data_IF_786094614244
#
_entry.id   IF_786094614244
#
_cell.length_a   1.000
_cell.length_b   1.000
_cell.length_c   1.000
_cell.angle_alpha   90.00
_cell.angle_beta   90.00
_cell.angle_gamma   90.00
#
_symmetry.space_group_name_H-M   'P 1'
#
loop_
_entity.id
_entity.type
_entity.pdbx_description
1 polymer ?
#
# COMPACT_ATOMS: atom_id res chain seq x y z
N UNK A 1 21.02 -6.75 -2.92
CA UNK A 1 20.58 -7.11 -4.16
C UNK A 1 20.65 -5.48 -4.80
N UNK A 2 20.74 -4.53 -5.68
CA UNK A 2 20.18 -3.26 -6.14
C UNK A 2 18.90 -3.78 -6.51
N UNK A 3 17.93 -3.11 -6.34
CA UNK A 3 16.95 -3.15 -6.91
C UNK A 3 16.63 -2.45 -7.96
N UNK A 4 15.83 -2.75 -8.87
CA UNK A 4 15.72 -2.25 -10.35
C UNK A 4 14.95 -0.58 -9.50
N UNK A 5 15.41 0.56 -10.19
CA UNK A 5 15.00 1.84 -9.96
C UNK A 5 13.95 2.44 -10.03
N UNK A 6 13.16 2.81 -9.12
CA UNK A 6 11.73 3.28 -9.11
C UNK A 6 11.78 3.98 -10.27
N UNK A 7 10.37 4.71 -10.92
CA UNK A 7 10.41 5.09 -12.08
C UNK A 7 9.41 5.98 -11.82
N UNK A 8 8.55 5.67 -9.97
CA UNK A 8 8.05 6.88 -9.57
C UNK A 8 8.29 6.86 -8.23
N UNK A 9 8.27 7.97 -6.97
CA UNK A 9 8.51 8.66 -5.91
C UNK A 9 7.34 8.25 -5.48
N UNK A 10 6.84 7.81 -4.45
CA UNK A 10 5.83 7.87 -3.54
C UNK A 10 5.76 9.65 -2.81
N UNK A 11 7.04 10.29 -2.75
CA UNK A 11 6.63 11.49 -2.29
C UNK A 11 6.25 12.36 -3.80
N UNK A 12 6.50 11.93 -5.30
CA UNK A 12 5.43 13.15 -6.02
C UNK A 12 4.01 12.69 -6.27
N UNK A 13 3.80 11.72 -5.60
CA UNK A 13 2.17 11.70 -5.86
C UNK A 13 1.69 12.12 -4.28
N UNK A 14 1.05 13.79 -4.76
CA UNK A 14 -0.16 14.90 -3.53
C UNK A 14 -0.68 13.70 -2.72
N UNK A 15 -1.43 13.10 -3.22
CA UNK A 15 -2.29 12.60 -2.33
C UNK A 15 -2.26 11.43 -1.34
N UNK A 16 -0.48 10.78 -1.35
CA UNK A 16 -0.32 9.85 -0.80
C UNK A 16 0.59 10.74 0.60
N UNK A 17 0.87 12.14 0.33
CA UNK A 17 1.20 12.90 1.27
C UNK A 17 0.30 13.66 2.04
N UNK A 18 -0.51 14.30 1.30
CA UNK A 18 -2.19 14.77 1.90
C UNK A 18 -2.41 13.64 3.39
N UNK A 19 -3.13 11.86 2.46
CA UNK A 19 -3.03 11.46 3.43
C UNK A 19 -2.21 10.86 4.39
N UNK A 20 -1.27 10.71 4.73
CA UNK A 20 -0.13 10.57 5.89
C UNK A 20 -0.13 12.00 6.29
N UNK A 21 -0.16 13.08 5.81
CA UNK A 21 -0.17 14.35 6.60
C UNK A 21 -1.19 14.06 7.65
N UNK A 22 -2.71 13.77 7.21
CA UNK A 22 -4.07 14.37 7.59
C UNK A 22 -3.92 12.81 9.06
N UNK A 23 -3.81 11.66 8.40
CA UNK A 23 -3.75 10.48 9.48
C UNK A 23 -2.50 10.95 10.45
N UNK A 24 -1.60 11.24 10.34
CA UNK A 24 -0.28 11.89 11.37
C UNK A 24 -0.54 13.05 12.20
N UNK A 25 -1.70 13.75 11.33
CA UNK A 25 -1.99 15.27 11.82
C UNK A 25 -0.67 15.66 12.06
N UNK A 26 -0.01 15.82 10.90
CA UNK A 26 1.47 16.84 10.75
C UNK A 26 1.51 17.89 10.10
N UNK A 27 1.81 19.07 11.15
CA UNK A 27 2.06 20.23 10.51
C UNK A 27 3.03 20.98 9.32
N UNK A 28 4.04 20.25 9.34
CA UNK A 28 4.91 20.19 7.86
C UNK A 28 5.06 18.65 6.88
N UNK A 29 4.77 19.00 5.77
CA UNK A 29 4.63 18.05 4.89
C UNK A 29 5.95 17.53 4.93
N UNK A 30 6.89 18.65 4.73
CA UNK A 30 8.81 18.07 4.88
C UNK A 30 8.71 17.03 5.86
N UNK A 31 8.44 16.65 7.21
CA UNK A 31 8.05 15.50 8.18
C UNK A 31 7.83 13.79 7.46
N UNK A 32 7.17 14.06 6.87
CA UNK A 32 6.80 13.02 5.77
C UNK A 32 8.03 12.58 4.23
N UNK A 33 8.74 11.37 4.90
CA UNK A 33 10.06 11.07 4.18
C UNK A 33 9.54 9.85 3.33
N UNK A 34 8.39 8.91 3.63
CA UNK A 34 8.31 7.94 2.59
C UNK A 34 7.19 7.15 2.65
N UNK A 35 6.17 6.98 2.51
CA UNK A 35 4.85 6.41 1.99
C UNK A 35 4.65 5.34 3.83
N UNK A 36 5.99 4.68 3.68
CA UNK A 36 6.16 3.90 4.44
C UNK A 36 6.17 4.10 6.27
N UNK A 37 5.77 5.40 6.45
CA UNK A 37 5.53 5.92 7.61
C UNK A 37 4.28 6.18 7.66
N UNK A 38 3.68 5.70 6.77
CA UNK A 38 1.91 5.80 7.32
C UNK A 38 1.80 4.99 8.36
N UNK A 39 0.89 5.17 9.42
CA UNK A 39 0.30 4.27 10.31
C UNK A 39 -0.16 2.93 10.28
N UNK A 40 -0.91 2.99 9.12
CA UNK A 40 -1.32 1.85 8.88
C UNK A 40 -0.37 0.75 7.69
N UNK A 41 0.68 1.20 6.98
CA UNK A 41 1.56 0.76 6.10
C UNK A 41 2.32 -1.07 6.72
N UNK A 42 2.47 -0.84 7.81
CA UNK A 42 2.99 -1.82 8.65
C UNK A 42 1.90 -3.03 8.52
N UNK A 43 1.06 -2.85 9.12
CA UNK A 43 -0.13 -3.49 9.31
C UNK A 43 -1.23 -3.99 8.39
N UNK A 44 -1.06 -3.03 7.34
CA UNK A 44 -1.95 -3.33 5.90
C UNK A 44 -1.11 -3.77 5.06
N UNK A 45 0.32 -3.81 4.68
CA UNK A 45 0.79 -3.83 3.23
C UNK A 45 1.89 -5.02 3.69
N UNK A 46 2.31 -5.02 5.02
CA UNK A 46 3.54 -5.94 5.32
C UNK A 46 3.22 -6.86 5.68
N UNK A 47 2.02 -7.14 7.00
CA UNK A 47 1.16 -8.24 7.78
C UNK A 47 1.10 -9.52 6.70
N UNK A 48 1.21 -10.92 7.20
CA UNK A 48 1.30 -11.58 6.13
C UNK A 48 -0.05 -12.33 6.61
N UNK A 49 -0.63 -12.39 7.83
CA UNK A 49 -2.12 -13.04 8.40
C UNK A 49 -3.20 -11.85 6.98
N UNK A 50 -2.82 -10.05 7.28
CA UNK A 50 -3.63 -9.27 6.52
C UNK A 50 -3.92 -9.92 5.40
N UNK A 51 -2.48 -9.77 4.90
CA UNK A 51 -2.85 -10.08 3.16
C UNK A 51 -3.29 -11.24 2.93
N UNK A 52 -3.09 -12.34 3.74
CA UNK A 52 -3.64 -13.54 3.53
C UNK A 52 -5.35 -13.91 3.72
N UNK A 53 -5.48 -12.84 4.64
CA UNK A 53 -7.17 -12.82 4.47
C UNK A 53 -7.70 -11.82 3.27
N UNK A 54 -7.31 -10.67 3.15
CA UNK A 54 -7.63 -10.10 1.80
C UNK A 54 -7.79 -10.72 0.74
N UNK A 55 -6.51 -11.77 0.54
CA UNK A 55 -6.77 -12.67 -0.59
C UNK A 55 -8.10 -14.23 -0.56
N UNK A 56 -8.17 -13.89 0.72
CA UNK A 56 -9.29 -15.09 0.67
C UNK A 56 -10.45 -14.31 0.81
N UNK A 57 -10.81 -12.96 0.87
CA UNK A 57 -12.00 -12.57 0.84
C UNK A 57 -12.09 -11.89 -0.64
N UNK A 58 -11.15 -11.57 -1.37
CA UNK A 58 -11.11 -11.84 -2.65
C UNK A 58 -11.76 -12.28 -3.98
N UNK A 59 -10.87 -13.87 -3.29
CA UNK A 59 -11.08 -15.18 -3.58
C UNK A 59 -12.99 -15.96 -3.52
N UNK A 60 -13.43 -15.14 -2.65
CA UNK A 60 -14.80 -15.40 -2.12
C UNK A 60 -15.50 -14.71 -3.08
N UNK A 61 -15.36 -13.56 -3.01
CA UNK A 61 -16.24 -12.28 -4.09
C UNK A 61 -16.02 -13.00 -5.68
N UNK A 62 -14.67 -13.10 -6.05
CA UNK A 62 -14.64 -13.10 -7.48
C UNK A 62 -13.69 -14.27 -8.23
N UNK A 63 -13.86 -15.27 -7.04
CA UNK A 63 -12.57 -16.37 -7.52
C UNK A 63 -14.01 -17.71 -8.13
N UNK A 64 -15.14 -17.62 -8.15
CA UNK A 64 -16.20 -18.18 -8.81
C UNK A 64 -16.39 -18.43 -10.49
N UNK A 65 -15.92 -16.65 -10.73
CA UNK A 65 -16.03 -16.41 -12.05
C UNK A 65 -14.74 -15.69 -12.82
N UNK A 66 -13.64 -16.12 -12.48
CA UNK A 66 -12.05 -16.08 -12.78
C UNK A 66 -12.15 -17.13 -14.08
N UNK A 67 -12.40 -16.97 -15.20
CA UNK A 67 -11.53 -17.98 -16.19
C UNK A 67 -9.88 -18.48 -15.91
N UNK A 68 -10.16 -19.86 -16.06
CA UNK A 68 -9.09 -20.63 -15.59
C UNK A 68 -7.67 -19.93 -16.36
N UNK A 69 -7.50 -18.80 -17.08
CA UNK A 69 -6.37 -18.30 -18.37
C UNK A 69 -5.92 -17.18 -17.86
N UNK A 70 -5.16 -17.29 -16.46
CA UNK A 70 -3.85 -16.03 -16.59
C UNK A 70 -2.59 -17.20 -16.02
N UNK A 71 -1.88 -17.62 -16.53
CA UNK A 71 -0.72 -18.00 -16.74
C UNK A 71 0.71 -17.04 -17.13
#
# INVERSE_FOLDING_TARGET
MPTVKENLCCQEVNKIIEEIQEEMKLTDVKEIKCITQHPGFASVCLDRHVLKTAYYSYRQDYGVNMPDNME
#
